data_IF_144566105855
#
_entry.id   IF_144566105855
#
_cell.length_a   1.000
_cell.length_b   1.000
_cell.length_c   1.000
_cell.angle_alpha   90.00
_cell.angle_beta   90.00
_cell.angle_gamma   90.00
#
_symmetry.space_group_name_H-M   'P 1'
#
loop_
_entity.id
_entity.type
_entity.pdbx_description
1 polymer ?
#
# COMPACT_ATOMS: atom_id res chain seq x y z
N UNK A 1 6.37 -14.79 -25.63
CA UNK A 1 7.69 -14.63 -25.26
C UNK A 1 8.17 -16.02 -25.08
N UNK A 2 9.49 -16.47 -25.94
CA UNK A 2 9.62 -18.20 -25.52
C UNK A 2 10.97 -17.74 -24.91
N UNK A 3 10.90 -18.78 -23.35
CA UNK A 3 11.41 -19.27 -22.53
C UNK A 3 12.37 -20.54 -23.12
N UNK A 4 13.70 -20.48 -22.28
CA UNK A 4 14.02 -21.57 -22.91
C UNK A 4 13.92 -22.84 -21.25
N UNK A 5 14.24 -24.20 -21.43
CA UNK A 5 13.84 -25.05 -20.32
C UNK A 5 15.27 -24.70 -19.23
N UNK A 6 14.76 -25.13 -17.94
CA UNK A 6 15.98 -25.18 -16.92
C UNK A 6 16.21 -23.73 -16.45
N UNK A 7 14.80 -22.58 -16.56
CA UNK A 7 14.69 -21.16 -16.53
C UNK A 7 14.84 -20.96 -14.91
N UNK A 8 15.22 -19.80 -14.16
CA UNK A 8 14.89 -19.41 -12.84
C UNK A 8 14.36 -17.91 -12.79
N UNK A 9 13.32 -17.83 -12.67
CA UNK A 9 13.06 -16.61 -13.03
C UNK A 9 12.30 -15.98 -11.67
N UNK A 10 13.21 -14.37 -11.75
CA UNK A 10 13.29 -13.87 -10.56
C UNK A 10 12.27 -12.68 -11.23
N UNK A 11 11.00 -12.73 -10.04
CA UNK A 11 9.80 -11.42 -10.35
C UNK A 11 9.68 -10.40 -9.21
N UNK A 12 9.22 -9.55 -9.48
CA UNK A 12 8.28 -8.63 -8.50
C UNK A 12 7.50 -9.73 -7.54
N UNK A 13 7.12 -9.72 -6.42
CA UNK A 13 6.22 -10.00 -5.89
C UNK A 13 4.89 -10.10 -5.78
N UNK A 14 4.36 -8.95 -6.36
CA UNK A 14 2.90 -8.53 -6.32
C UNK A 14 2.66 -9.14 -7.16
N UNK A 15 3.29 -9.32 -8.34
CA UNK A 15 2.93 -9.58 -10.02
C UNK A 15 3.34 -11.04 -10.32
N UNK A 16 4.13 -11.86 -8.98
CA UNK A 16 4.24 -13.24 -9.10
C UNK A 16 3.06 -14.33 -9.70
N UNK A 17 2.03 -14.30 -8.95
CA UNK A 17 1.04 -15.32 -9.57
C UNK A 17 0.58 -14.80 -10.93
N UNK A 18 0.10 -13.86 -11.14
CA UNK A 18 -0.32 -12.88 -12.74
C UNK A 18 0.49 -13.50 -13.76
N UNK A 19 2.59 -13.68 -13.48
CA UNK A 19 3.17 -13.82 -14.52
C UNK A 19 3.18 -15.31 -14.75
N UNK A 20 3.07 -16.22 -13.35
CA UNK A 20 3.21 -17.53 -13.05
C UNK A 20 1.88 -18.03 -14.22
N UNK A 21 1.07 -17.62 -13.91
CA UNK A 21 -0.60 -17.67 -14.85
C UNK A 21 -0.38 -17.80 -16.43
N UNK A 22 -0.01 -16.30 -16.80
CA UNK A 22 0.80 -16.11 -18.02
C UNK A 22 1.46 -17.05 -18.60
N UNK A 23 2.62 -16.92 -17.95
CA UNK A 23 3.78 -17.95 -18.90
C UNK A 23 3.00 -19.48 -18.71
N UNK A 24 2.77 -19.90 -17.72
CA UNK A 24 2.11 -21.67 -17.52
C UNK A 24 1.02 -21.82 -18.65
N UNK A 25 0.26 -20.60 -19.33
CA UNK A 25 -0.97 -21.24 -20.06
C UNK A 25 -0.46 -20.82 -21.66
N UNK A 26 0.96 -20.04 -21.67
CA UNK A 26 2.05 -20.11 -22.93
C UNK A 26 2.91 -20.73 -23.45
N UNK A 27 3.51 -21.33 -21.96
CA UNK A 27 4.57 -22.71 -22.14
C UNK A 27 4.72 -23.75 -20.75
N UNK A 28 3.61 -24.78 -21.11
CA UNK A 28 3.38 -25.67 -20.18
C UNK A 28 4.07 -26.62 -20.11
N UNK A 29 5.37 -27.00 -20.88
CA UNK A 29 5.92 -27.97 -20.89
C UNK A 29 7.58 -27.72 -20.54
N UNK A 30 7.55 -26.13 -19.98
CA UNK A 30 9.03 -25.62 -19.53
C UNK A 30 9.53 -25.77 -18.50
N UNK A 31 10.38 -26.56 -17.80
CA UNK A 31 11.01 -25.86 -16.13
C UNK A 31 11.44 -24.85 -16.20
N UNK A 32 10.31 -24.07 -15.52
CA UNK A 32 10.70 -22.75 -15.04
C UNK A 32 10.32 -22.76 -13.59
N UNK A 33 11.35 -22.15 -12.96
CA UNK A 33 11.76 -21.98 -11.41
C UNK A 33 10.91 -20.73 -10.94
N UNK A 34 10.06 -20.33 -10.22
CA UNK A 34 9.75 -18.76 -9.89
C UNK A 34 10.47 -18.27 -8.37
N UNK A 35 10.99 -17.32 -8.45
CA UNK A 35 11.16 -16.77 -6.83
C UNK A 35 11.35 -15.52 -7.53
N UNK A 36 11.01 -14.51 -5.83
CA UNK A 36 11.31 -13.16 -5.60
C UNK A 36 12.72 -12.75 -5.65
N UNK A 37 13.19 -11.81 -5.97
CA UNK A 37 14.14 -11.02 -5.46
C UNK A 37 14.42 -11.33 -3.83
N UNK A 38 14.00 -11.31 -3.23
CA UNK A 38 13.97 -11.83 -1.40
C UNK A 38 14.27 -13.05 -1.07
N UNK A 39 13.98 -14.33 -1.89
CA UNK A 39 13.94 -15.38 -2.10
C UNK A 39 15.04 -16.10 -2.82
N UNK A 40 15.53 -14.97 -3.63
CA UNK A 40 16.91 -15.04 -4.39
C UNK A 40 18.20 -14.62 -3.51
N UNK A 41 17.58 -13.74 -2.73
CA UNK A 41 18.65 -12.88 -2.10
C UNK A 41 19.56 -13.83 -0.81
N UNK A 42 18.55 -14.78 -0.17
CA UNK A 42 18.00 -15.41 1.07
C UNK A 42 19.05 -16.93 0.44
N UNK A 43 18.63 -17.00 -0.47
CA UNK A 43 19.00 -18.70 -0.79
C UNK A 43 20.76 -18.48 -1.60
N UNK A 44 21.58 -17.09 -2.24
CA UNK A 44 22.45 -16.73 -2.23
C UNK A 44 23.25 -16.36 -1.46
N UNK A 45 22.90 -15.57 -0.38
CA UNK A 45 23.66 -15.11 0.48
C UNK A 45 23.32 -15.90 2.34
N UNK A 46 22.44 -16.18 2.88
CA UNK A 46 22.21 -16.60 3.91
C UNK A 46 20.39 -15.97 4.10
N UNK A 47 19.76 -17.20 5.14
CA UNK A 47 18.44 -16.91 5.75
C UNK A 47 18.59 -17.25 7.17
N UNK A 48 17.36 -16.11 7.86
CA UNK A 48 17.47 -16.13 9.16
C UNK A 48 15.69 -16.65 9.88
N UNK A 49 15.73 -17.19 10.95
CA UNK A 49 14.66 -17.06 11.36
C UNK A 49 13.85 -16.63 12.64
N UNK A 50 12.90 -16.60 13.10
CA UNK A 50 12.36 -16.23 14.31
C UNK A 50 13.68 -16.80 15.71
N UNK A 51 14.15 -17.78 16.12
CA UNK A 51 15.21 -18.12 16.99
C UNK A 51 16.11 -16.88 17.04
N UNK A 52 16.23 -16.66 15.29
CA UNK A 52 17.72 -15.39 15.36
C UNK A 52 17.64 -14.41 16.43
N UNK A 53 16.28 -13.67 15.39
CA UNK A 53 15.69 -12.49 16.18
C UNK A 53 15.83 -12.78 17.65
N UNK A 54 15.35 -13.43 18.66
CA UNK A 54 15.14 -13.33 19.62
C UNK A 54 16.07 -13.99 20.25
N UNK A 55 16.96 -14.56 20.04
CA UNK A 55 18.22 -14.25 20.47
C UNK A 55 19.42 -12.91 20.19
N UNK A 56 19.01 -12.05 19.60
CA UNK A 56 19.34 -10.51 19.43
C UNK A 56 18.73 -9.76 20.58
N UNK A 57 17.73 -10.21 20.25
CA UNK A 57 16.52 -9.65 21.47
C UNK A 57 17.30 -9.41 22.56
N UNK A 58 17.92 -10.95 22.96
CA UNK A 58 17.79 -11.02 24.33
C UNK A 58 19.46 -10.65 25.06
N UNK A 59 20.26 -11.08 24.23
CA UNK A 59 21.67 -10.73 24.14
C UNK A 59 22.05 -9.66 24.02
N UNK A 60 21.56 -8.85 23.15
CA UNK A 60 21.49 -7.12 22.86
C UNK A 60 20.71 -6.32 23.65
N UNK A 61 20.09 -6.97 24.24
CA UNK A 61 18.17 -6.34 25.15
C UNK A 61 17.77 -4.99 24.61
N UNK A 62 17.80 -5.63 23.21
CA UNK A 62 17.32 -4.55 22.16
C UNK A 62 15.45 -5.44 22.37
N UNK A 63 14.43 -4.04 21.35
CA UNK A 63 13.35 -4.89 20.77
C UNK A 63 13.41 -5.47 19.43
N UNK A 64 12.17 -5.98 19.04
CA UNK A 64 12.30 -6.76 17.92
C UNK A 64 12.35 -6.13 16.69
N UNK A 65 12.00 -4.84 16.71
CA UNK A 65 11.68 -4.14 15.65
C UNK A 65 13.72 -3.57 15.10
N UNK A 66 14.27 -3.36 16.36
CA UNK A 66 15.96 -2.70 15.91
C UNK A 66 16.39 -4.22 15.82
N UNK A 67 16.37 -5.59 16.17
CA UNK A 67 16.66 -6.71 16.25
C UNK A 67 16.66 -6.94 14.38
N UNK A 68 15.22 -6.53 13.97
CA UNK A 68 14.85 -6.74 12.52
C UNK A 68 15.90 -6.01 11.91
N UNK A 69 15.94 -4.39 12.01
CA UNK A 69 16.59 -3.17 11.55
C UNK A 69 18.29 -3.98 10.88
N UNK A 70 18.82 -4.54 12.58
CA UNK A 70 20.00 -4.94 12.17
C UNK A 70 20.37 -6.03 11.12
N UNK A 71 19.18 -7.22 11.68
CA UNK A 71 19.15 -8.15 10.40
C UNK A 71 19.20 -8.33 9.02
N UNK A 72 18.17 -7.09 8.50
CA UNK A 72 18.22 -6.64 7.08
C UNK A 72 19.25 -6.29 6.51
N UNK A 73 20.30 -5.33 7.50
CA UNK A 73 21.53 -4.09 7.32
C UNK A 73 22.93 -5.30 7.37
N UNK A 74 22.87 -6.36 7.82
CA UNK A 74 24.27 -7.62 8.08
C UNK A 74 24.21 -7.84 6.73
N UNK A 75 23.01 -7.74 5.84
CA UNK A 75 23.18 -8.37 4.08
C UNK A 75 24.48 -7.64 3.36
N UNK A 76 24.47 -6.26 3.89
CA UNK A 76 25.48 -5.53 3.27
C UNK A 76 26.67 -5.63 3.25
N UNK A 77 26.72 -5.81 4.90
CA UNK A 77 28.67 -5.99 5.45
C UNK A 77 29.59 -7.37 4.82
N UNK A 78 30.42 -6.85 4.76
CA UNK A 78 31.60 -7.83 4.54
C UNK A 78 32.52 -7.85 6.25
N UNK A 79 33.01 -9.27 6.18
CA UNK A 79 33.86 -9.33 7.24
C UNK A 79 35.48 -9.10 7.28
N UNK A 80 34.94 -7.18 7.38
CA UNK A 80 36.23 -6.05 6.98
C UNK A 80 35.99 -5.62 8.27
N UNK A 81 37.34 -4.64 8.76
CA UNK A 81 36.74 -3.53 9.36
C UNK A 81 36.82 -1.62 8.71
N UNK A 82 35.49 -1.54 9.03
CA UNK A 82 35.27 -0.82 8.20
C UNK A 82 35.83 0.98 9.52
N UNK A 83 35.20 2.15 8.66
CA UNK A 83 35.84 3.33 9.28
C UNK A 83 34.27 3.61 10.77
N UNK A 84 33.60 3.38 9.87
CA UNK A 84 32.36 3.66 10.70
C UNK A 84 32.30 2.54 11.71
N UNK A 85 31.84 3.19 13.27
CA UNK A 85 31.13 2.16 14.60
C UNK A 85 30.14 1.64 14.40
N UNK A 86 29.63 2.04 13.30
CA UNK A 86 27.55 1.47 13.08
C UNK A 86 28.16 0.21 12.13
N UNK A 87 28.86 0.57 11.15
CA UNK A 87 29.40 -0.89 10.08
C UNK A 87 29.68 -2.52 10.70
N UNK A 88 30.87 -1.86 11.63
CA UNK A 88 31.83 -2.55 12.96
C UNK A 88 30.77 -3.57 13.49
N UNK A 89 29.59 -2.55 13.98
CA UNK A 89 28.82 -3.13 15.03
C UNK A 89 28.06 -4.51 14.34
N UNK A 90 27.39 -3.87 13.07
CA UNK A 90 27.03 -4.99 12.19
C UNK A 90 27.75 -6.41 11.98
N UNK A 91 29.15 -6.15 11.50
CA UNK A 91 29.81 -7.41 11.67
C UNK A 91 30.53 -7.50 12.66
N UNK A 92 30.77 -7.39 14.00
CA UNK A 92 30.24 -8.12 14.89
C UNK A 92 29.05 -9.26 15.53
N UNK A 93 27.51 -8.44 14.85
CA UNK A 93 26.67 -8.95 15.34
C UNK A 93 26.71 -10.39 14.05
N UNK A 94 27.09 -9.95 12.88
CA UNK A 94 27.25 -11.03 12.07
C UNK A 94 27.70 -12.01 12.54
N UNK A 95 28.84 -12.32 12.66
CA UNK A 95 30.46 -12.92 13.40
C UNK A 95 29.60 -13.64 14.66
N UNK A 96 28.73 -12.91 15.58
CA UNK A 96 28.28 -13.67 16.58
C UNK A 96 27.42 -14.47 16.17
N UNK A 97 26.45 -14.20 14.98
CA UNK A 97 25.11 -15.52 14.60
C UNK A 97 25.87 -16.08 13.62
N UNK A 98 26.90 -16.46 13.24
CA UNK A 98 27.55 -17.34 12.65
C UNK A 98 28.40 -18.24 13.53
N UNK A 99 28.85 -17.73 14.36
CA UNK A 99 29.26 -18.42 15.43
C UNK A 99 28.47 -19.59 16.41
N UNK A 100 27.36 -18.75 16.49
CA UNK A 100 26.43 -19.45 17.19
C UNK A 100 25.36 -20.48 16.10
N UNK A 101 25.56 -20.30 14.68
CA UNK A 101 24.47 -21.11 13.64
C UNK A 101 23.33 -20.54 13.66
N UNK A 102 23.35 -19.23 13.51
CA UNK A 102 21.76 -18.82 13.67
C UNK A 102 21.54 -18.25 12.40
N UNK A 103 22.57 -18.12 11.66
CA UNK A 103 22.49 -17.79 9.94
C UNK A 103 22.42 -18.99 9.22
N UNK A 104 21.61 -19.51 8.56
CA UNK A 104 21.19 -20.33 7.33
C UNK A 104 21.47 -20.31 6.29
N UNK A 105 22.83 -20.70 6.24
CA UNK A 105 23.46 -21.06 4.52
C UNK A 105 22.90 -22.00 4.10
N UNK A 106 22.26 -21.88 2.63
CA UNK A 106 21.81 -22.71 1.69
C UNK A 106 22.55 -22.98 0.61
N UNK A 107 23.54 -23.80 0.71
CA UNK A 107 24.67 -24.22 -0.18
C UNK A 107 24.38 -24.35 -1.75
N UNK A 108 23.22 -25.73 -1.30
CA UNK A 108 23.02 -26.55 -2.07
C UNK A 108 22.20 -25.94 -3.45
N UNK A 109 20.91 -25.08 -2.64
CA UNK A 109 20.21 -23.67 -3.47
C UNK A 109 21.27 -23.04 -4.30
N UNK A 110 22.14 -22.13 -3.72
CA UNK A 110 23.67 -21.68 -4.56
C UNK A 110 24.33 -22.02 -5.56
N UNK A 111 24.04 -23.43 -5.42
CA UNK A 111 24.75 -24.26 -6.25
C UNK A 111 23.97 -24.95 -7.49
N UNK A 112 22.69 -25.16 -6.98
CA UNK A 112 21.70 -25.34 -7.91
C UNK A 112 21.69 -24.38 -9.06
N UNK A 113 20.99 -23.12 -8.23
CA UNK A 113 21.27 -21.76 -9.03
C UNK A 113 22.03 -21.81 -9.96
N UNK A 114 23.15 -21.93 -10.00
CA UNK A 114 24.48 -22.07 -10.92
C UNK A 114 24.22 -22.49 -12.24
N UNK A 115 23.60 -23.49 -12.19
CA UNK A 115 23.18 -24.39 -13.20
C UNK A 115 21.85 -24.36 -13.93
N UNK A 116 21.15 -22.83 -13.48
CA UNK A 116 20.05 -22.44 -14.06
C UNK A 116 20.19 -21.25 -15.24
N UNK A 117 19.44 -21.19 -16.62
CA UNK A 117 19.41 -19.75 -17.15
C UNK A 117 18.53 -18.87 -16.00
N UNK A 118 19.48 -17.62 -15.56
CA UNK A 118 18.58 -16.54 -14.52
C UNK A 118 18.22 -15.17 -15.61
N UNK A 119 16.63 -15.22 -15.90
CA UNK A 119 15.88 -14.40 -15.78
C UNK A 119 15.18 -13.52 -15.03
N UNK A 120 15.94 -11.82 -14.75
CA UNK A 120 15.30 -11.34 -14.14
C UNK A 120 13.98 -10.31 -15.09
N UNK A 121 13.15 -10.48 -14.37
CA UNK A 121 11.69 -9.86 -15.19
C UNK A 121 10.94 -8.93 -14.34
N UNK A 122 10.63 -7.82 -15.71
CA UNK A 122 9.88 -6.84 -15.03
C UNK A 122 10.07 -6.43 -13.95
N UNK A 123 11.62 -5.77 -13.81
CA UNK A 123 11.46 -5.09 -12.10
C UNK A 123 11.69 -3.61 -13.17
N UNK A 124 11.23 -2.97 -12.22
CA UNK A 124 11.42 -0.88 -12.41
C UNK A 124 12.60 -0.49 -12.37
N UNK A 125 13.66 -1.47 -11.42
CA UNK A 125 14.56 -1.01 -11.20
C UNK A 125 15.30 -2.19 -10.38
N UNK A 126 16.64 -2.35 -10.84
CA UNK A 126 17.43 -3.20 -10.20
C UNK A 126 18.66 -2.58 -9.23
N UNK A 127 18.35 -2.59 -8.32
CA UNK A 127 19.38 -2.03 -6.73
C UNK A 127 21.32 -2.42 -7.16
N UNK A 128 21.74 -1.62 -6.67
CA UNK A 128 22.92 -1.83 -6.77
C UNK A 128 23.85 -3.40 -6.28
N UNK A 129 22.47 -3.76 -4.93
CA UNK A 129 23.53 -4.92 -4.24
C UNK A 129 22.73 -6.34 -4.80
N UNK A 130 21.48 -6.02 -5.24
CA UNK A 130 20.96 -7.09 -6.05
C UNK A 130 21.50 -7.21 -7.57
N UNK A 131 22.25 -6.30 -8.22
CA UNK A 131 22.65 -6.35 -9.39
C UNK A 131 24.85 -6.77 -8.89
N UNK A 132 25.05 -6.49 -7.71
CA UNK A 132 25.93 -7.23 -6.91
C UNK A 132 26.29 -8.71 -7.17
N UNK A 133 25.27 -9.16 -7.01
CA UNK A 133 24.80 -10.64 -6.52
C UNK A 133 24.48 -11.13 -7.98
N UNK A 134 23.53 -10.77 -8.94
CA UNK A 134 23.90 -11.49 -9.68
C UNK A 134 24.93 -10.81 -10.63
N UNK A 135 25.71 -10.50 -10.76
CA UNK A 135 27.30 -10.39 -11.10
C UNK A 135 27.98 -11.83 -10.95
N UNK A 136 27.77 -12.90 -9.76
CA UNK A 136 28.33 -13.66 -9.53
C UNK A 136 28.21 -15.10 -10.08
N UNK A 137 26.96 -14.82 -11.20
CA UNK A 137 26.10 -15.95 -12.18
C UNK A 137 26.60 -15.37 -13.50
N UNK A 138 26.92 -16.52 -14.30
CA UNK A 138 27.51 -16.42 -15.50
C UNK A 138 26.35 -16.16 -16.68
N UNK A 139 25.28 -16.97 -16.48
CA UNK A 139 24.01 -16.70 -17.28
C UNK A 139 22.76 -16.00 -17.15
N UNK A 140 22.88 -14.59 -16.94
CA UNK A 140 21.54 -13.63 -16.53
C UNK A 140 21.60 -13.05 -17.75
N UNK A 141 19.77 -12.58 -17.86
CA UNK A 141 19.21 -12.14 -18.43
C UNK A 141 18.28 -11.56 -18.00
N UNK A 142 17.95 -9.59 -18.36
CA UNK A 142 17.40 -8.85 -17.79
C UNK A 142 16.09 -8.60 -18.83
N UNK A 143 15.32 -8.35 -18.44
CA UNK A 143 13.83 -8.76 -19.43
C UNK A 143 12.67 -7.42 -19.06
N UNK A 144 12.39 -6.72 -19.44
CA UNK A 144 11.30 -5.40 -18.91
C UNK A 144 10.22 -5.75 -20.10
N UNK A 145 8.99 -5.75 -19.68
CA UNK A 145 7.96 -5.79 -20.33
C UNK A 145 8.21 -4.25 -21.14
N UNK A 146 7.75 -4.04 -21.80
CA UNK A 146 7.86 -2.50 -22.91
C UNK A 146 6.34 -2.15 -22.97
N UNK A 147 6.00 -0.82 -22.35
CA UNK A 147 4.82 -0.12 -22.09
C UNK A 147 4.56 0.94 -23.34
N UNK A 148 3.58 1.24 -23.60
CA UNK A 148 3.22 1.94 -24.58
C UNK A 148 3.30 3.43 -23.81
N UNK A 149 3.79 4.93 -24.38
CA UNK A 149 3.43 6.17 -23.58
C UNK A 149 2.46 6.67 -24.07
N UNK A 150 1.42 7.67 -23.00
CA UNK A 150 0.16 7.81 -23.99
C UNK A 150 0.55 9.41 -23.06
N UNK A 151 -0.14 10.42 -24.14
CA UNK A 151 0.19 12.14 -22.98
C UNK A 151 -1.08 11.82 -22.23
N UNK A 152 -0.79 12.86 -21.23
CA UNK A 152 -1.41 13.49 -19.90
C UNK A 152 -1.94 14.86 -20.37
N UNK A 153 -3.46 14.70 -20.90
CA UNK A 153 -3.78 16.02 -21.24
C UNK A 153 -4.13 17.02 -20.03
N UNK A 154 -4.33 16.48 -19.01
CA UNK A 154 -5.43 17.27 -17.93
C UNK A 154 -4.95 16.56 -16.81
N UNK A 155 -4.87 17.65 -16.08
CA UNK A 155 -4.74 17.40 -14.35
C UNK A 155 -5.62 18.50 -13.64
N UNK A 156 -6.59 17.45 -12.68
CA UNK A 156 -7.69 18.01 -12.07
C UNK A 156 -7.65 18.73 -10.77
N UNK A 157 -8.01 19.73 -10.61
CA UNK A 157 -7.62 20.68 -9.18
C UNK A 157 -8.97 21.29 -8.93
N UNK A 158 -8.82 20.91 -7.77
CA UNK A 158 -9.84 20.78 -6.35
C UNK A 158 -9.26 21.98 -5.22
N UNK A 159 -10.48 22.22 -4.62
CA UNK A 159 -10.32 23.27 -3.71
C UNK A 159 -9.83 22.88 -2.00
N UNK A 160 -10.25 21.58 -1.98
CA UNK A 160 -10.14 21.03 -0.96
C UNK A 160 -10.22 19.14 -1.13
N UNK A 161 -9.57 18.30 -0.45
CA UNK A 161 -9.14 16.66 -0.03
C UNK A 161 -10.81 16.55 0.02
N UNK A 162 -11.62 17.10 0.41
CA UNK A 162 -12.99 16.50 0.46
C UNK A 162 -13.55 16.84 -1.03
N UNK A 163 -13.35 18.07 -1.98
CA UNK A 163 -13.86 18.13 -3.11
C UNK A 163 -13.23 16.99 -3.83
N UNK A 164 -11.55 17.14 -3.87
CA UNK A 164 -11.44 15.74 -4.87
C UNK A 164 -12.13 14.50 -4.78
N UNK A 165 -11.64 13.92 -3.45
CA UNK A 165 -12.69 12.55 -3.49
C UNK A 165 -13.72 12.85 -4.17
N UNK A 166 -14.96 13.71 -3.59
CA UNK A 166 -16.26 13.97 -3.88
C UNK A 166 -16.23 13.96 -5.14
N UNK A 167 -15.03 14.64 -6.72
CA UNK A 167 -15.08 14.69 -8.08
C UNK A 167 -14.77 13.31 -8.29
N UNK A 168 -13.95 12.75 -8.09
CA UNK A 168 -13.32 11.76 -8.39
C UNK A 168 -14.06 10.23 -8.29
N UNK A 169 -15.08 10.34 -7.15
CA UNK A 169 -16.40 9.51 -6.82
C UNK A 169 -17.40 9.60 -7.55
N UNK A 170 -17.78 10.74 -8.31
CA UNK A 170 -19.13 11.23 -9.25
C UNK A 170 -18.42 10.47 -10.92
N UNK A 171 -17.18 10.83 -10.67
CA UNK A 171 -16.49 10.18 -12.21
C UNK A 171 -16.53 8.70 -12.42
N UNK A 172 -16.12 8.35 -11.10
CA UNK A 172 -16.37 6.80 -10.86
C UNK A 172 -17.65 6.16 -11.03
N UNK A 173 -18.54 7.07 -10.53
CA UNK A 173 -19.78 6.54 -10.76
C UNK A 173 -20.15 6.76 -11.69
N UNK A 174 -20.04 7.93 -13.14
CA UNK A 174 -20.27 8.20 -14.51
C UNK A 174 -19.49 6.74 -15.17
N UNK A 175 -18.44 6.09 -14.76
CA UNK A 175 -18.04 5.08 -15.69
C UNK A 175 -18.90 3.75 -15.04
N UNK A 176 -19.36 3.53 -14.12
CA UNK A 176 -20.17 1.98 -13.53
C UNK A 176 -21.74 2.48 -14.72
N UNK A 177 -21.72 3.93 -14.67
CA UNK A 177 -23.41 3.73 -15.07
C UNK A 177 -23.20 4.07 -16.39
N UNK A 178 -22.17 4.19 -16.73
CA UNK A 178 -21.60 3.13 -18.55
C UNK A 178 -21.76 2.07 -18.98
N UNK A 179 -21.35 0.96 -18.05
CA UNK A 179 -21.11 -0.17 -17.79
C UNK A 179 -19.67 -0.63 -17.72
N UNK A 180 -18.96 0.11 -17.57
CA UNK A 180 -17.54 -0.06 -17.06
C UNK A 180 -17.73 -0.94 -16.00
N UNK A 181 -16.87 -2.09 -16.19
CA UNK A 181 -16.71 -2.70 -14.91
C UNK A 181 -15.74 -2.39 -13.75
N UNK A 182 -16.31 -2.36 -12.42
CA UNK A 182 -15.71 -1.79 -11.53
C UNK A 182 -14.58 -2.40 -11.15
N UNK A 183 -14.12 -3.76 -11.35
CA UNK A 183 -13.08 -4.41 -11.24
C UNK A 183 -11.63 -4.11 -12.43
N UNK A 184 -12.19 -3.26 -13.52
CA UNK A 184 -11.58 -2.18 -14.25
C UNK A 184 -11.13 -1.06 -14.26
N UNK A 185 -11.70 -0.30 -12.70
CA UNK A 185 -11.85 0.63 -12.32
C UNK A 185 -10.38 0.30 -11.21
N UNK A 186 -8.93 1.09 -11.13
CA UNK A 186 -8.18 0.96 -9.89
C UNK A 186 -7.81 2.96 -9.21
N UNK A 187 -7.42 2.73 -8.32
CA UNK A 187 -7.30 4.05 -7.69
C UNK A 187 -5.80 4.18 -6.62
N UNK A 188 -5.07 5.24 -6.49
CA UNK A 188 -4.18 5.54 -5.90
C UNK A 188 -4.46 6.88 -5.03
N UNK A 189 -3.89 6.76 -3.81
CA UNK A 189 -4.00 7.87 -3.33
C UNK A 189 -3.00 7.62 -2.11
N UNK A 190 -2.68 9.29 -1.12
CA UNK A 190 -1.48 8.78 -0.20
C UNK A 190 -2.48 8.64 1.04
N UNK A 191 -1.76 7.60 1.67
CA UNK A 191 -2.05 7.33 3.39
C UNK A 191 -3.15 8.45 4.08
N UNK A 192 -2.80 9.54 3.68
CA UNK A 192 -3.38 10.97 4.35
C UNK A 192 -4.83 10.69 4.20
N UNK A 193 -5.47 10.08 2.79
CA UNK A 193 -6.71 10.61 2.10
C UNK A 193 -7.59 9.10 2.67
N UNK A 194 -6.89 8.08 3.52
CA UNK A 194 -7.75 6.94 3.65
C UNK A 194 -8.75 7.15 4.34
N UNK A 195 -9.36 8.14 5.22
CA UNK A 195 -10.36 8.20 6.38
C UNK A 195 -11.11 8.41 5.35
N UNK A 196 -10.81 9.73 4.49
CA UNK A 196 -12.13 10.35 3.97
C UNK A 196 -12.18 9.95 2.60
N UNK A 197 -11.63 8.70 1.84
CA UNK A 197 -12.14 8.46 0.96
C UNK A 197 -12.75 6.99 1.60
N UNK A 198 -12.58 6.29 2.66
CA UNK A 198 -13.65 4.90 3.16
C UNK A 198 -15.19 5.83 3.49
N UNK A 199 -15.49 7.27 4.07
CA UNK A 199 -16.02 8.08 4.41
C UNK A 199 -16.75 8.47 2.95
N UNK A 200 -16.05 9.09 2.28
CA UNK A 200 -16.87 9.18 1.40
C UNK A 200 -17.55 8.44 0.02
N UNK A 201 -16.58 7.90 0.15
CA UNK A 201 -16.49 6.31 -0.97
C UNK A 201 -18.01 4.74 -0.48
N UNK A 202 -18.07 5.46 1.02
CA UNK A 202 -19.50 4.94 1.60
C UNK A 202 -20.64 5.53 1.02
N UNK A 203 -20.70 6.93 1.09
CA UNK A 203 -21.84 7.91 0.92
C UNK A 203 -21.94 7.56 -0.61
N UNK A 204 -21.29 6.96 -1.33
CA UNK A 204 -22.08 6.70 -2.83
C UNK A 204 -21.96 5.67 -3.00
N UNK A 205 -21.49 4.51 -2.33
CA UNK A 205 -22.30 2.94 -2.07
C UNK A 205 -20.63 2.09 -2.90
N UNK A 206 -20.20 3.06 -2.78
CA UNK A 206 -18.68 2.58 -4.00
C UNK A 206 -17.93 1.47 -3.33
N UNK A 207 -18.17 0.56 -3.75
CA UNK A 207 -16.98 -0.74 -2.90
C UNK A 207 -14.99 -0.67 -3.14
N UNK A 208 -14.23 -0.65 -2.32
CA UNK A 208 -13.10 -0.35 -2.25
C UNK A 208 -12.32 -1.55 -1.30
N UNK A 209 -11.83 -2.03 -1.63
CA UNK A 209 -10.47 -3.11 -1.03
C UNK A 209 -10.01 -2.14 0.07
N UNK A 210 -10.17 -1.55 1.18
CA UNK A 210 -9.08 -0.93 1.88
C UNK A 210 -8.74 -1.41 3.17
N UNK A 211 -10.16 -2.07 3.63
CA UNK A 211 -10.28 -2.61 5.28
C UNK A 211 -9.21 -3.72 5.54
N UNK A 212 -8.05 -3.42 5.75
CA UNK A 212 -7.13 -4.58 6.07
C UNK A 212 -7.17 -4.25 7.78
N UNK A 213 -8.09 -5.27 8.04
CA UNK A 213 -8.08 -5.28 9.70
C UNK A 213 -6.57 -5.88 9.75
N UNK A 214 -5.58 -5.56 11.06
CA UNK A 214 -4.68 -6.88 11.67
C UNK A 214 -5.44 -7.91 12.08
N UNK A 215 -4.39 -9.11 12.68
CA UNK A 215 -5.23 -10.10 13.19
C UNK A 215 -5.32 -9.83 14.51
N UNK A 216 -4.27 -9.01 14.87
CA UNK A 216 -4.05 -8.66 16.88
C UNK A 216 -5.46 -7.29 16.74
N UNK A 217 -6.15 -6.69 15.51
CA UNK A 217 -7.27 -5.69 16.17
C UNK A 217 -8.28 -6.42 15.88
N UNK A 218 -8.26 -7.76 15.60
CA UNK A 218 -9.84 -8.69 15.66
C UNK A 218 -9.95 -9.07 17.43
N UNK A 219 -11.00 -9.53 17.37
CA UNK A 219 -11.23 -10.20 18.41
C UNK A 219 -10.72 -11.39 18.97
N UNK A 220 -10.54 -12.38 17.89
CA UNK A 220 -9.93 -13.33 18.24
C UNK A 220 -8.74 -13.20 18.35
N UNK A 221 -7.80 -12.49 17.96
CA UNK A 221 -6.45 -12.05 17.84
C UNK A 221 -6.06 -11.44 19.42
N UNK A 222 -6.55 -10.24 19.93
CA UNK A 222 -6.92 -9.53 21.07
C UNK A 222 -7.19 -11.04 21.75
N UNK A 223 -8.21 -12.05 21.80
CA UNK A 223 -8.81 -13.17 22.73
C UNK A 223 -6.98 -14.10 22.74
N UNK A 224 -6.99 -14.14 21.73
CA UNK A 224 -5.72 -14.87 21.74
C UNK A 224 -4.73 -15.16 22.87
N UNK A 225 -4.19 -13.51 22.33
CA UNK A 225 -2.98 -12.67 23.49
C UNK A 225 -3.28 -12.53 24.83
N UNK A 226 -4.19 -12.90 25.10
CA UNK A 226 -4.75 -12.82 26.36
C UNK A 226 -4.73 -14.03 26.91
N UNK A 227 -5.08 -14.99 26.42
CA UNK A 227 -5.14 -16.32 26.56
C UNK A 227 -4.18 -17.13 25.94
N UNK A 228 -2.95 -16.49 25.81
CA UNK A 228 -1.43 -17.42 25.48
C UNK A 228 -1.34 -17.99 26.48
N UNK A 229 -0.65 -19.56 26.15
CA UNK A 229 -0.55 -20.68 27.48
C UNK A 229 1.35 -21.02 26.52
N UNK A 230 1.55 -21.64 27.59
CA UNK A 230 3.06 -21.63 27.24
C UNK A 230 2.96 -22.58 26.04
N UNK A 231 2.40 -23.42 25.42
CA UNK A 231 2.10 -24.47 24.28
C UNK A 231 1.38 -24.10 22.94
N UNK A 232 1.84 -24.32 21.91
CA UNK A 232 1.34 -23.87 20.61
C UNK A 232 -0.03 -24.81 20.94
N UNK A 233 0.15 -25.89 21.63
CA UNK A 233 -1.69 -26.70 21.61
C UNK A 233 -2.63 -25.60 22.47
N UNK A 234 -2.09 -25.78 23.32
CA UNK A 234 -2.71 -24.88 24.53
C UNK A 234 -3.54 -24.05 24.41
N UNK A 235 -2.78 -23.28 23.03
CA UNK A 235 -2.62 -21.81 22.50
C UNK A 235 -3.88 -21.80 21.74
N UNK A 236 -3.35 -23.10 20.63
CA UNK A 236 -4.45 -23.06 19.39
C UNK A 236 -5.72 -23.58 20.04
N UNK A 237 -6.19 -24.79 20.83
CA UNK A 237 -7.33 -24.86 21.56
C UNK A 237 -7.74 -24.10 21.53
N UNK A 238 -7.75 -23.24 22.62
CA UNK A 238 -8.56 -21.83 22.65
C UNK A 238 -9.37 -21.27 21.58
N UNK A 239 -9.02 -21.22 20.27
CA UNK A 239 -9.42 -20.36 19.81
C UNK A 239 -10.15 -21.03 18.25
N UNK A 240 -9.88 -22.81 18.10
CA UNK A 240 -10.19 -23.32 17.43
C UNK A 240 -11.40 -23.70 16.78
N UNK A 241 -12.63 -22.87 17.81
CA UNK A 241 -13.61 -23.02 17.63
C UNK A 241 -14.43 -21.74 16.90
N UNK A 242 -13.44 -20.78 16.69
CA UNK A 242 -13.51 -19.06 16.11
C UNK A 242 -13.58 -19.39 14.54
N UNK A 243 -13.48 -18.15 13.79
CA UNK A 243 -13.31 -18.14 12.41
C UNK A 243 -12.00 -18.92 11.84
N UNK A 244 -12.22 -19.39 10.93
CA UNK A 244 -11.16 -20.51 10.26
C UNK A 244 -9.87 -19.88 9.62
N UNK A 245 -10.32 -18.89 8.83
CA UNK A 245 -9.31 -17.99 8.25
C UNK A 245 -8.44 -17.52 8.90
N UNK A 246 -9.09 -16.52 10.08
CA UNK A 246 -7.87 -15.95 11.37
C UNK A 246 -7.55 -17.17 11.97
N UNK A 247 -8.03 -18.09 12.38
CA UNK A 247 -7.29 -19.17 13.61
C UNK A 247 -6.91 -20.00 12.44
N UNK A 248 -6.22 -20.52 10.85
CA UNK A 248 -5.27 -20.35 10.38
C UNK A 248 -4.10 -20.06 10.14
N UNK A 249 -4.21 -18.70 9.88
CA UNK A 249 -2.99 -17.25 9.86
C UNK A 249 -2.38 -17.33 10.90
N UNK A 250 -3.02 -17.27 12.24
CA UNK A 250 -2.48 -17.36 13.91
C UNK A 250 -1.36 -19.02 13.75
N UNK A 251 -2.33 -19.84 13.55
CA UNK A 251 -1.61 -21.33 13.12
C UNK A 251 -0.31 -20.96 12.24
N UNK A 252 -0.33 -20.42 11.22
CA UNK A 252 0.74 -20.11 10.19
C UNK A 252 1.78 -19.21 10.81
N UNK A 253 1.35 -18.32 11.94
CA UNK A 253 2.83 -17.58 12.77
C UNK A 253 3.20 -18.66 13.66
N UNK A 254 2.60 -19.26 14.40
CA UNK A 254 2.82 -20.03 15.43
C UNK A 254 4.01 -21.44 15.37
N UNK A 255 3.42 -21.73 13.67
CA UNK A 255 4.82 -22.80 13.06
C UNK A 255 5.70 -22.14 13.09
N UNK A 256 6.22 -21.09 12.76
CA UNK A 256 7.44 -20.46 13.37
C UNK A 256 8.20 -20.41 13.99
N UNK A 257 7.28 -21.08 15.37
CA UNK A 257 8.01 -20.75 16.96
C UNK A 257 7.78 -22.06 17.30
N UNK A 258 7.73 -23.26 16.75
CA UNK A 258 7.85 -24.66 17.35
C UNK A 258 9.48 -25.13 17.94
N UNK A 259 10.51 -23.84 18.27
CA UNK A 259 11.46 -23.96 18.78
C UNK A 259 12.30 -23.78 19.97
N UNK A 260 10.50 -22.99 20.47
CA UNK A 260 10.25 -22.22 21.88
C UNK A 260 9.09 -23.39 22.45
N UNK A 261 9.98 -23.34 23.78
CA UNK A 261 9.42 -24.59 24.81
C UNK A 261 7.88 -23.60 25.49
N UNK A 262 8.12 -22.30 25.72
CA UNK A 262 7.23 -21.39 25.97
C UNK A 262 6.84 -20.07 25.43
N UNK A 263 5.86 -20.36 24.98
CA UNK A 263 5.15 -19.38 23.90
C UNK A 263 5.67 -17.83 24.85
N UNK A 264 5.48 -17.68 25.83
CA UNK A 264 5.19 -16.81 26.66
C UNK A 264 6.21 -15.89 26.56
N UNK A 265 7.74 -16.21 26.26
CA UNK A 265 8.84 -15.29 26.19
C UNK A 265 8.77 -14.53 24.89
N UNK A 266 8.17 -15.03 24.14
CA UNK A 266 7.94 -14.58 22.81
C UNK A 266 7.02 -13.85 22.64
N UNK A 267 6.00 -13.84 23.55
CA UNK A 267 5.00 -12.67 23.50
C UNK A 267 5.05 -11.47 22.40
N UNK A 268 5.92 -10.79 22.59
CA UNK A 268 6.07 -9.19 21.85
C UNK A 268 6.20 -9.67 20.75
N UNK A 269 7.00 -11.05 20.32
CA UNK A 269 7.25 -11.09 18.68
C UNK A 269 5.77 -11.55 18.15
N UNK A 270 5.13 -12.61 18.80
CA UNK A 270 3.50 -12.82 18.25
C UNK A 270 2.86 -11.76 17.73
N UNK A 271 2.78 -10.85 19.02
CA UNK A 271 2.00 -9.34 18.81
C UNK A 271 2.51 -8.34 17.93
N UNK A 272 3.64 -8.48 17.66
CA UNK A 272 4.19 -8.03 16.33
C UNK A 272 3.85 -8.28 15.12
N UNK A 273 4.05 -9.80 14.81
CA UNK A 273 3.65 -10.66 13.99
C UNK A 273 1.83 -10.79 13.44
N UNK A 274 0.89 -10.81 14.56
CA UNK A 274 -0.32 -10.68 14.49
C UNK A 274 -0.68 -9.18 14.23
N UNK A 275 0.21 -7.86 14.51
CA UNK A 275 -0.16 -6.59 14.13
C UNK A 275 0.20 -6.65 12.42
N UNK A 276 1.51 -7.19 12.10
CA UNK A 276 1.22 -6.92 10.47
C UNK A 276 0.99 -8.18 9.44
N UNK A 277 0.01 -8.86 10.46
CA UNK A 277 -0.35 -10.40 9.50
C UNK A 277 -2.30 -9.59 8.90
N UNK A 278 -2.60 -9.22 7.95
CA UNK A 278 -3.98 -8.92 7.79
C UNK A 278 -4.68 -9.49 7.08
N UNK A 279 -5.93 -9.51 8.01
CA UNK A 279 -7.43 -10.10 6.87
C UNK A 279 -8.00 -9.42 6.08
N UNK A 280 -8.04 -9.53 4.71
CA UNK A 280 -8.65 -9.00 3.73
C UNK A 280 -10.27 -9.34 3.29
N UNK A 281 -11.00 -8.32 3.41
CA UNK A 281 -12.19 -8.46 3.33
C UNK A 281 -12.20 -8.36 1.63
N UNK A 282 -12.44 -9.26 0.92
CA UNK A 282 -12.11 -8.95 -0.29
C UNK A 282 -13.39 -9.22 -0.83
N UNK A 283 -14.13 -7.52 -1.60
CA UNK A 283 -15.34 -7.94 -2.58
C UNK A 283 -15.22 -8.40 -3.64
N UNK A 284 -15.78 -9.37 -3.88
CA UNK A 284 -15.96 -10.07 -5.38
C UNK A 284 -16.06 -8.61 -6.52
N UNK A 285 -16.06 -7.74 -6.55
CA UNK A 285 -16.63 -6.32 -7.33
C UNK A 285 -16.33 -5.49 -6.60
N UNK A 286 -15.40 -4.76 -6.82
CA UNK A 286 -14.45 -3.48 -6.21
C UNK A 286 -13.78 -3.45 -6.84
N UNK A 287 -13.36 -1.64 -6.37
CA UNK A 287 -12.41 -0.87 -6.84
C UNK A 287 -10.74 -1.58 -6.29
N UNK A 288 -9.60 -1.42 -7.12
CA UNK A 288 -8.55 -1.81 -7.08
C UNK A 288 -7.81 -0.75 -6.24
N UNK A 289 -6.85 -0.53 -5.21
CA UNK A 289 -6.33 -0.05 -4.68
C UNK A 289 -4.53 -0.31 -5.64
N UNK A 290 -4.00 0.61 -5.94
CA UNK A 290 -2.70 0.45 -6.25
C UNK A 290 -1.54 0.61 -6.01
N UNK A 291 -0.36 0.61 -6.52
CA UNK A 291 1.01 1.36 -5.73
C UNK A 291 1.38 1.89 -7.07
N UNK A 292 1.80 3.19 -7.37
CA UNK A 292 2.12 3.73 -8.32
C UNK A 292 3.61 3.44 -8.90
N UNK A 293 4.16 2.61 -8.00
CA UNK A 293 5.62 1.73 -8.44
C UNK A 293 5.56 0.23 -9.04
N UNK A 294 3.97 0.24 -9.53
CA UNK A 294 4.16 -1.24 -9.41
C UNK A 294 3.08 -0.89 -11.56
N UNK A 295 3.72 -1.84 -12.00
CA UNK A 295 3.03 -2.01 -13.40
C UNK A 295 2.42 -3.36 -13.57
N UNK A 296 1.25 -3.44 -13.12
CA UNK A 296 -0.24 -4.03 -12.67
C UNK A 296 -1.19 -3.67 -13.42
N UNK A 297 -1.08 -2.92 -14.63
CA UNK A 297 -2.06 -2.09 -15.27
C UNK A 297 -1.96 -2.53 -16.52
N UNK A 298 -3.26 -2.66 -17.20
CA UNK A 298 -3.41 -2.93 -18.66
C UNK A 298 -4.30 -1.78 -19.46
N UNK A 299 -4.30 -1.74 -20.59
CA UNK A 299 -5.21 -0.53 -21.46
C UNK A 299 -6.29 -0.52 -21.00
N UNK A 300 -7.19 -1.73 -21.02
CA UNK A 300 -8.51 -1.93 -20.91
C UNK A 300 -9.06 -0.94 -18.70
N UNK A 301 -8.15 -0.64 -18.19
CA UNK A 301 -7.95 -0.17 -16.82
C UNK A 301 -8.13 1.55 -16.70
N UNK A 302 -8.97 1.83 -16.06
CA UNK A 302 -9.22 3.11 -15.41
C UNK A 302 -8.53 3.16 -14.25
N UNK A 303 -8.02 4.28 -14.44
CA UNK A 303 -6.48 4.58 -12.90
C UNK A 303 -7.08 6.37 -12.35
N UNK A 304 -7.28 6.55 -11.42
CA UNK A 304 -7.42 7.83 -10.42
C UNK A 304 -6.32 7.58 -9.43
N UNK A 305 -5.41 8.87 -9.43
CA UNK A 305 -4.52 9.05 -8.78
C UNK A 305 -4.89 10.70 -8.17
N UNK A 306 -5.19 10.23 -6.98
CA UNK A 306 -5.28 10.96 -5.87
C UNK A 306 -4.40 11.87 -5.41
N UNK A 307 -4.07 12.89 -4.66
CA UNK A 307 -3.07 13.84 -4.30
C UNK A 307 -2.09 14.00 -5.36
N UNK A 308 -1.86 14.21 -6.15
CA UNK A 308 -1.24 14.99 -7.03
C UNK A 308 -0.33 16.17 -6.62
N UNK A 309 0.19 16.28 -5.44
CA UNK A 309 0.91 17.14 -4.80
C UNK A 309 2.64 16.78 -4.45
N UNK A 310 2.73 17.92 -4.07
CA UNK A 310 4.22 18.05 -3.89
C UNK A 310 4.35 17.55 -2.51
N UNK A 311 5.24 16.71 -2.44
CA UNK A 311 5.65 15.69 -0.95
C UNK A 311 4.31 14.36 -0.47
N UNK A 312 4.00 14.71 -1.59
CA UNK A 312 2.93 13.38 -1.15
C UNK A 312 3.22 11.91 -3.06
N UNK A 313 3.14 12.89 -3.92
CA UNK A 313 3.12 12.19 -5.19
C UNK A 313 4.86 12.43 -6.20
N UNK A 314 6.18 12.54 -5.92
CA UNK A 314 6.73 11.45 -5.77
C UNK A 314 6.49 11.04 -4.06
N UNK A 315 6.94 10.15 -3.00
CA UNK A 315 7.35 10.25 -1.71
C UNK A 315 8.54 10.45 -1.57
N UNK A 316 9.04 11.57 -0.33
CA UNK A 316 10.46 11.87 -0.42
C UNK A 316 11.02 10.94 0.69
N UNK A 317 12.18 10.21 -0.15
CA UNK A 317 13.02 9.39 1.48
C UNK A 317 14.08 11.02 1.79
N UNK A 318 14.15 10.41 3.04
CA UNK A 318 14.80 11.22 4.32
C UNK A 318 15.92 10.13 4.80
N UNK A 319 16.78 10.44 5.20
CA UNK A 319 17.86 9.95 5.98
C UNK A 319 18.04 9.91 6.92
N UNK A 320 16.83 9.00 7.52
CA UNK A 320 16.52 8.35 8.90
C UNK A 320 16.45 6.78 9.37
N UNK A 321 16.86 6.00 7.90
CA UNK A 321 17.47 5.16 7.99
C UNK A 321 18.76 4.53 8.82
N UNK A 322 19.57 3.29 9.36
CA UNK A 322 20.22 3.14 10.04
C UNK A 322 21.00 3.27 9.61
N UNK A 323 21.69 2.91 7.96
CA UNK A 323 22.82 2.88 7.61
C UNK A 323 22.47 4.44 6.60
N UNK A 324 23.34 5.43 7.40
CA UNK A 324 23.04 7.07 6.88
C UNK A 324 23.70 7.06 5.19
N UNK A 325 23.43 8.51 4.65
CA UNK A 325 23.87 8.58 3.14
C UNK A 325 25.46 8.62 3.56
N UNK A 326 25.74 8.95 4.29
CA UNK A 326 27.53 8.90 4.63
C UNK A 326 28.74 7.84 4.32
N UNK A 327 27.42 6.51 4.59
CA UNK A 327 28.29 5.41 4.64
C UNK A 327 28.14 4.14 3.64
N UNK A 328 26.42 4.93 2.54
CA UNK A 328 26.20 4.20 1.76
C UNK A 328 27.06 3.59 0.59
N UNK A 329 27.50 4.57 0.38
CA UNK A 329 28.62 4.75 -0.66
C UNK A 329 29.93 3.36 -0.20
N UNK A 330 30.27 3.33 1.03
CA UNK A 330 31.29 2.24 1.07
C UNK A 330 30.32 1.14 0.84
N UNK A 331 29.09 0.35 1.17
CA UNK A 331 28.55 -0.94 1.08
C UNK A 331 28.57 -0.86 -0.42
N UNK A 332 28.43 0.41 -1.14
CA UNK A 332 28.15 0.36 -2.88
C UNK A 332 26.55 0.11 -3.00
N UNK A 333 25.30 0.61 -2.28
CA UNK A 333 24.16 0.55 -2.31
C UNK A 333 23.56 2.71 -2.31
N UNK A 334 22.41 2.61 -3.09
CA UNK A 334 21.65 3.81 -2.65
C UNK A 334 21.70 4.66 -1.84
N UNK A 335 21.97 5.69 -1.63
CA UNK A 335 21.91 6.99 -1.02
C UNK A 335 20.41 7.72 -1.32
N UNK A 336 20.03 7.83 -0.39
CA UNK A 336 18.70 9.16 -0.30
C UNK A 336 18.20 9.89 -1.62
N UNK A 337 19.49 10.76 -2.32
CA UNK A 337 19.51 11.44 -3.60
C UNK A 337 19.09 10.39 -4.30
N UNK A 338 19.83 9.47 -5.30
CA UNK A 338 19.28 8.00 -5.50
C UNK A 338 17.84 7.65 -5.57
N UNK A 339 17.76 6.85 -4.44
CA UNK A 339 16.68 6.73 -4.08
C UNK A 339 15.45 7.61 -4.65
N UNK A 340 15.39 8.67 -4.36
CA UNK A 340 14.48 9.73 -4.56
C UNK A 340 14.27 9.88 -6.25
N UNK A 341 15.54 9.88 -6.84
CA UNK A 341 15.62 9.92 -8.02
C UNK A 341 15.18 8.48 -9.12
N UNK A 342 15.29 7.44 -8.22
CA UNK A 342 14.68 6.53 -9.21
C UNK A 342 13.41 6.95 -9.16
N UNK A 343 12.63 6.90 -7.72
CA UNK A 343 11.57 6.59 -7.74
C UNK A 343 10.61 7.70 -8.48
N UNK A 344 11.44 8.94 -8.40
CA UNK A 344 10.63 9.70 -9.58
C UNK A 344 10.38 9.12 -10.80
N UNK A 345 11.19 8.43 -11.27
CA UNK A 345 11.44 8.07 -13.08
C UNK A 345 10.43 6.62 -12.81
N UNK A 346 10.42 5.67 -11.57
CA UNK A 346 9.54 4.69 -11.87
C UNK A 346 8.25 5.62 -11.93
N UNK A 347 7.83 6.52 -11.47
CA UNK A 347 6.38 6.56 -11.15
C UNK A 347 6.03 7.72 -12.51
N UNK A 348 7.01 8.08 -12.93
CA UNK A 348 6.85 8.97 -14.00
C UNK A 348 6.58 8.38 -15.34
N UNK A 349 7.83 7.19 -15.45
CA UNK A 349 6.73 6.30 -16.50
C UNK A 349 5.88 5.26 -16.33
N UNK A 350 5.34 5.11 -14.98
CA UNK A 350 4.39 4.62 -14.95
C UNK A 350 3.21 4.72 -15.18
N UNK A 351 2.73 6.52 -14.99
CA UNK A 351 2.10 7.18 -14.98
C UNK A 351 1.82 7.32 -16.90
N UNK A 352 2.59 7.57 -17.44
CA UNK A 352 3.03 7.72 -18.78
C UNK A 352 2.53 6.21 -19.54
N UNK A 353 2.90 4.96 -18.73
CA UNK A 353 2.22 4.03 -18.87
C UNK A 353 0.91 3.87 -19.27
N UNK A 354 0.06 4.38 -18.67
CA UNK A 354 -1.40 4.33 -18.74
C UNK A 354 -2.35 5.25 -19.37
N UNK A 355 -3.24 4.48 -20.03
CA UNK A 355 -4.00 4.70 -21.32
C UNK A 355 -5.06 5.95 -20.82
N UNK A 356 -5.96 5.29 -19.88
CA UNK A 356 -7.00 5.73 -18.78
C UNK A 356 -6.65 6.36 -17.65
N UNK A 357 -5.83 7.69 -17.85
CA UNK A 357 -5.53 8.12 -16.39
C UNK A 357 -6.05 9.17 -15.95
N UNK A 358 -6.55 9.25 -15.05
CA UNK A 358 -7.17 10.59 -14.18
C UNK A 358 -6.36 11.20 -13.18
N UNK A 359 -5.71 11.95 -13.50
CA UNK A 359 -4.45 12.73 -12.04
C UNK A 359 -5.73 14.00 -11.64
N UNK A 360 -5.03 13.74 -10.40
CA UNK A 360 -6.10 14.80 -9.22
C UNK A 360 -5.15 15.47 -8.20
N UNK A 361 -5.58 16.21 -7.90
CA UNK A 361 -4.66 17.46 -6.72
C UNK A 361 -5.58 18.34 -5.87
N UNK A 362 -4.95 18.44 -4.73
CA UNK A 362 -5.93 19.70 -3.79
C UNK A 362 -5.33 21.13 -3.58
N UNK A 363 -5.85 22.48 -3.60
CA UNK A 363 -5.41 23.65 -3.72
C UNK A 363 -4.65 23.82 -1.74
N UNK A 364 -5.68 23.47 -1.09
CA UNK A 364 -5.75 23.48 0.39
C UNK A 364 -5.61 22.38 1.09
N UNK A 365 -5.29 22.28 2.37
CA UNK A 365 -5.28 21.17 3.37
C UNK A 365 -5.68 22.45 4.93
N UNK A 366 -5.79 21.18 5.72
CA UNK A 366 -6.03 22.04 7.30
C UNK A 366 -4.49 22.77 7.33
N UNK A 367 -2.86 22.60 6.99
CA UNK A 367 -1.98 23.20 7.37
C UNK A 367 -1.92 24.03 6.24
N UNK A 368 -2.70 24.57 5.20
CA UNK A 368 -2.11 25.56 4.41
C UNK A 368 -2.20 25.83 3.10
N UNK A 369 -1.54 26.09 1.83
CA UNK A 369 -1.75 25.79 0.61
C UNK A 369 -1.20 24.50 -0.06
N UNK A 370 -1.62 23.97 -0.41
CA UNK A 370 -0.69 22.67 -1.42
C UNK A 370 -0.29 22.66 -2.92
N UNK A 371 0.95 22.50 -3.14
CA UNK A 371 1.48 22.84 -4.67
C UNK A 371 0.99 21.52 -4.78
N UNK A 372 0.78 21.82 -6.54
CA UNK A 372 0.81 20.28 -7.45
C UNK A 372 2.41 20.14 -7.37
N UNK A 373 2.43 18.42 -7.82
CA UNK A 373 3.47 17.74 -7.99
C UNK A 373 4.51 18.18 -9.14
N UNK A 374 6.01 18.08 -8.76
CA UNK A 374 6.68 18.99 -9.96
C UNK A 374 6.92 17.82 -11.10
N UNK A 375 6.30 16.93 -10.82
CA UNK A 375 6.36 15.96 -12.35
C UNK A 375 5.45 16.51 -13.53
N UNK A 376 4.35 17.15 -12.74
CA UNK A 376 3.61 18.25 -14.01
C UNK A 376 4.31 19.40 -14.99
N UNK A 377 5.24 19.69 -14.76
CA UNK A 377 5.47 20.42 -15.37
C UNK A 377 6.42 19.50 -16.87
N UNK A 378 7.23 17.81 -16.69
CA UNK A 378 7.27 17.23 -17.28
C UNK A 378 6.57 16.26 -18.25
N UNK A 379 5.64 16.31 -17.66
CA UNK A 379 3.77 15.90 -18.22
C UNK A 379 3.10 16.91 -19.01
N UNK A 380 3.55 17.98 -19.17
CA UNK A 380 3.07 19.52 -20.15
C UNK A 380 1.34 19.26 -20.48
N UNK A 381 0.45 19.07 -19.23
CA UNK A 381 -0.72 18.67 -18.97
C UNK A 381 -1.10 19.72 -18.37
N UNK A 382 -2.56 19.98 -18.94
CA UNK A 382 -3.36 21.63 -18.97
C UNK A 382 -3.99 20.84 -17.33
N UNK A 383 -3.80 22.46 -16.33
CA UNK A 383 -4.54 22.24 -15.15
C UNK A 383 -6.19 22.61 -15.27
N UNK A 384 -6.89 22.03 -14.89
CA UNK A 384 -8.59 22.16 -14.57
C UNK A 384 -8.71 22.27 -13.64
N UNK A 385 -9.37 23.52 -13.28
CA UNK A 385 -10.28 24.10 -11.97
C UNK A 385 -11.29 22.89 -12.20
N UNK A 386 -11.92 22.50 -10.93
CA UNK A 386 -13.12 22.03 -10.82
C UNK A 386 -13.80 22.01 -9.49
N UNK A 387 -15.57 22.55 -9.95
CA UNK A 387 -15.79 22.98 -8.80
C UNK A 387 -16.97 22.08 -9.24
N UNK A 388 -17.43 21.64 -7.69
CA UNK A 388 -18.60 20.88 -7.29
C UNK A 388 -19.50 21.29 -6.93
N UNK A 389 -20.88 21.34 -8.05
CA UNK A 389 -21.97 22.42 -7.09
C UNK A 389 -23.19 20.94 -7.00
N UNK A 390 -22.89 20.04 -7.17
CA UNK A 390 -24.18 18.53 -6.93
C UNK A 390 -23.53 17.90 -6.66
N UNK A 391 -23.80 16.61 -6.18
CA UNK A 391 -23.22 15.28 -5.70
C UNK A 391 -24.36 14.56 -6.35
N UNK A 392 -24.22 14.16 -7.90
CA UNK A 392 -25.35 13.04 -9.07
C UNK A 392 -25.69 12.31 -7.93
N UNK A 393 -24.85 11.32 -7.69
CA UNK A 393 -24.96 10.08 -6.81
C UNK A 393 -24.96 9.44 -5.73
N UNK A 394 -25.07 10.84 -4.90
CA UNK A 394 -25.42 10.75 -3.49
C UNK A 394 -26.02 11.48 -2.61
N UNK A 395 -27.36 11.14 -2.53
CA UNK A 395 -28.81 11.97 -1.79
C UNK A 395 -27.86 11.83 -0.29
N UNK A 396 -27.21 11.32 0.14
CA UNK A 396 -26.76 11.25 1.85
C UNK A 396 -25.71 12.29 1.57
N UNK A 397 -24.89 13.00 0.60
CA UNK A 397 -23.92 14.11 0.80
C UNK A 397 -24.90 15.08 0.00
N UNK A 398 -26.04 15.26 -0.90
CA UNK A 398 -26.88 16.21 -0.90
C UNK A 398 -27.79 16.29 -0.01
N UNK A 399 -27.75 15.70 1.45
CA UNK A 399 -28.59 16.22 2.44
C UNK A 399 -27.92 16.45 3.33
N UNK A 400 -26.54 16.29 3.56
CA UNK A 400 -25.24 16.94 4.68
C UNK A 400 -25.03 18.51 4.22
N UNK A 401 -25.26 18.50 2.77
CA UNK A 401 -25.54 20.06 2.49
C UNK A 401 -25.97 20.89 2.41
N UNK A 402 -27.22 20.11 2.19
CA UNK A 402 -28.81 21.09 2.23
C UNK A 402 -28.50 21.31 3.70
N UNK A 403 -28.41 20.62 4.80
CA UNK A 403 -28.53 20.67 6.48
C UNK A 403 -27.33 21.84 6.45
N UNK A 404 -26.42 21.75 5.81
CA UNK A 404 -24.80 23.15 5.81
C UNK A 404 -25.55 24.35 5.67
N UNK A 405 -26.49 24.49 4.38
CA UNK A 405 -26.68 25.71 3.65
C UNK A 405 -28.14 25.99 4.10
N UNK A 406 -29.03 25.38 4.93
CA UNK A 406 -29.73 25.69 5.96
C UNK A 406 -29.61 26.59 6.89
N UNK A 407 -28.66 25.44 7.88
CA UNK A 407 -27.69 26.31 9.32
C UNK A 407 -26.99 27.54 8.82
N UNK A 408 -26.10 27.49 7.83
CA UNK A 408 -26.24 28.81 7.17
C UNK A 408 -27.28 30.24 7.25
N UNK A 409 -27.72 29.54 6.21
CA UNK A 409 -29.00 30.54 5.94
C UNK A 409 -30.07 30.69 7.47
N UNK A 410 -30.20 30.11 8.17
CA UNK A 410 -30.69 30.09 9.27
C UNK A 410 -29.87 31.16 10.54
N UNK A 411 -28.67 30.66 10.58
CA UNK A 411 -27.66 31.36 11.60
C UNK A 411 -26.99 32.58 11.51
N UNK A 412 -26.77 32.86 10.47
CA UNK A 412 -25.83 33.99 9.44
C UNK A 412 -26.65 34.67 8.39
N UNK A 413 -27.80 34.27 7.84
CA UNK A 413 -28.65 34.92 7.14
C UNK A 413 -27.86 34.87 5.82
N UNK A 414 -27.29 34.07 5.41
CA UNK A 414 -26.16 33.45 3.99
C UNK A 414 -26.83 32.72 3.14
N UNK A 415 -27.65 32.65 2.05
CA UNK A 415 -27.91 32.43 0.84
C UNK A 415 -27.06 31.50 -0.03
N UNK A 416 -27.19 30.78 -0.18
CA UNK A 416 -26.09 29.75 -0.96
C UNK A 416 -26.63 29.53 -1.87
N UNK A 417 -25.58 29.32 -3.69
CA UNK A 417 -26.18 29.80 -4.44
C UNK A 417 -27.30 28.12 -5.06
N UNK A 418 -26.80 26.70 -4.40
CA UNK A 418 -27.06 25.66 -5.02
C UNK A 418 -28.13 25.30 -3.99
N UNK A 419 -28.83 26.39 -2.71
CA UNK A 419 -29.40 25.67 -1.78
C UNK A 419 -30.88 25.22 -2.22
N UNK A 420 -31.65 26.20 -3.74
CA UNK A 420 -32.59 26.31 -4.30
C UNK A 420 -32.84 24.65 -4.60
N UNK A 421 -31.72 24.24 -5.62
CA UNK A 421 -31.71 22.86 -6.14
C UNK A 421 -31.51 21.73 -5.45
N UNK A 422 -30.67 21.48 -4.39
CA UNK A 422 -30.60 20.84 -3.62
C UNK A 422 -32.11 20.52 -2.60
N UNK A 423 -32.50 21.45 -2.45
CA UNK A 423 -33.85 21.27 -1.72
C UNK A 423 -34.91 21.28 -2.66
N UNK A 424 -34.93 21.30 -3.57
CA UNK A 424 -35.90 20.66 -4.51
C UNK A 424 -36.00 19.48 -4.95
N UNK A 425 -34.74 19.10 -4.61
CA UNK A 425 -34.47 17.36 -4.86
C UNK A 425 -35.37 16.99 -3.49
N UNK A 426 -35.79 17.31 -2.35
CA UNK A 426 -36.80 16.93 -1.60
C UNK A 426 -38.16 17.15 -1.66
N UNK A 427 -39.11 15.86 -1.89
CA UNK A 427 -40.37 15.70 -2.14
C UNK A 427 -41.22 16.54 -0.73
N UNK A 428 -40.89 17.64 -0.54
CA UNK A 428 -41.08 18.18 0.93
C UNK A 428 -42.15 19.85 0.11
N UNK A 429 -43.29 19.33 -0.38
CA UNK A 429 -44.45 20.35 -0.27
C UNK A 429 -43.75 21.86 0.73
N UNK A 430 -43.20 22.22 0.26
CA UNK A 430 -42.38 24.12 1.19
C UNK A 430 -43.09 24.85 0.08
N UNK A 431 -44.24 25.30 0.28
CA UNK A 431 -44.67 26.57 -0.53
C UNK A 431 -43.66 27.81 -0.29
N UNK A 432 -42.53 28.19 -0.44
CA UNK A 432 -42.10 29.61 -0.62
C UNK A 432 -41.09 30.25 0.85
N UNK A 433 -39.88 29.81 0.37
CA UNK A 433 -38.53 30.68 1.62
C UNK A 433 -39.49 31.98 2.20
N UNK A 434 -40.82 32.22 2.20
CA UNK A 434 -40.81 33.05 2.97
C UNK A 434 -40.44 33.34 4.39
N UNK A 435 -39.88 34.57 4.83
CA UNK A 435 -39.59 35.04 6.01
C UNK A 435 -40.26 34.53 7.44
N UNK A 436 -41.01 33.52 7.28
CA UNK A 436 -41.58 32.76 8.63
C UNK A 436 -40.68 31.31 9.02
N UNK A 437 -39.22 31.45 8.33
CA UNK A 437 -38.19 30.58 8.85
C UNK A 437 -37.52 30.98 9.91
N UNK A 438 -37.47 31.84 10.16
CA UNK A 438 -36.60 32.73 11.27
C UNK A 438 -37.50 32.08 12.96
N UNK A 439 -38.51 31.13 12.88
CA UNK A 439 -38.76 30.58 14.33
C UNK A 439 -38.44 29.19 14.55
N UNK A 440 -38.10 28.29 13.20
CA UNK A 440 -37.89 27.17 13.28
C UNK A 440 -36.71 26.82 14.61
N UNK A 441 -36.80 26.31 15.53
CA UNK A 441 -35.74 26.54 16.82
C UNK A 441 -34.93 25.65 16.20
N UNK A 442 -33.32 25.62 16.09
CA UNK A 442 -32.71 24.48 16.27
C UNK A 442 -32.77 23.05 16.15
N UNK A 443 -33.39 23.12 17.40
CA UNK A 443 -33.73 21.47 17.91
C UNK A 443 -34.57 20.73 17.18
N UNK A 444 -35.62 21.78 16.62
CA UNK A 444 -36.64 21.13 15.34
C UNK A 444 -36.54 20.95 14.39
N UNK A 445 -34.96 21.38 13.30
CA UNK A 445 -34.90 21.54 12.30
C UNK A 445 -33.58 20.15 12.78
N UNK A 446 -33.00 20.39 13.97
CA UNK A 446 -31.98 18.76 13.62
C UNK A 446 -32.88 17.60 14.34
N UNK A 447 -34.34 17.88 14.57
CA UNK A 447 -35.26 16.56 14.41
C UNK A 447 -35.80 16.29 13.31
N UNK A 448 -36.10 17.48 12.79
CA UNK A 448 -37.15 16.91 10.85
C UNK A 448 -35.90 16.13 10.34
N UNK A 449 -34.66 16.47 10.45
CA UNK A 449 -33.22 15.95 9.78
C UNK A 449 -33.00 14.43 10.30
N UNK A 450 -33.00 14.27 10.94
CA UNK A 450 -32.69 12.65 12.27
C UNK A 450 -33.92 12.09 11.76
N UNK A 451 -35.25 12.42 11.58
CA UNK A 451 -36.15 11.38 11.57
C UNK A 451 -36.31 11.01 9.91
N UNK A 452 -35.68 11.78 8.57
CA UNK A 452 -35.53 11.61 7.30
C UNK A 452 -33.79 10.94 7.13
N UNK A 453 -33.19 10.94 7.85
CA UNK A 453 -31.71 10.23 8.15
C UNK A 453 -31.82 8.75 8.45
N UNK A 454 -32.87 8.59 8.59
CA UNK A 454 -33.35 7.02 10.04
C UNK A 454 -33.98 6.24 8.69
N UNK A 455 -34.31 6.81 7.47
CA UNK A 455 -35.94 6.27 6.35
C UNK A 455 -34.38 6.24 5.07
#
# INVERSE_FOLDING_TARGET
MQFKDNTLLIVPNKIKENIIQEIRENNPLLDITFITKNEFIKKVTFDYDNKTIYYLMNKYNIKYEIAKVYLDNIYFVEDIKYESSKLNYLVEIKKDLIENNLLIFDNISKEYIKTKHIIVYNFNYIDKYFNKLLSEFNDVEIINKKYNNYNIDTIYCYNTLEEEVNGVSVKICDLITSNIDINSIKIYYPSSYQNTINKIFKMYNIPINTNKSSIYDTYIGNYFIENLNKTIEDSVNNIINYDEEIVSKIINILNKYTWCDNLLEVKDMLIYELKNTYIETKYNKSIELIDLKDNNITDNDYVFVLGFNQGEIPTIYKDEEYITDNITNVLNIENTLELNKIEYNIILSNLKSIKNLNLSYKLNSDNGVCYISSMSEVLNSNIENIEINNYKYSNKLNNINLTKYLDKLVNYGIKEDNLELLYSNYDVNYKSFDNKYTLISKDNLYKFINNKLLI
#
